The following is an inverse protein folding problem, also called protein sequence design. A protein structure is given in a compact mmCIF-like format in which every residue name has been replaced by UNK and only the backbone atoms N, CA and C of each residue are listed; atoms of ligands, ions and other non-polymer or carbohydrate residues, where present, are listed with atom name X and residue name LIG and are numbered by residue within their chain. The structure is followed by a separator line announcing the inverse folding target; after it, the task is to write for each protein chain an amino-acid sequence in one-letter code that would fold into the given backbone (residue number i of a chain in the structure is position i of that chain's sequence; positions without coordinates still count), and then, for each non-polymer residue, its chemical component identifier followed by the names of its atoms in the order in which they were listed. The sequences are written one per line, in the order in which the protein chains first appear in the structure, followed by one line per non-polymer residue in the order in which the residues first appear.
data_IF_205356054846
#
_entry.id   IF_205356054846
#
_cell.length_a   1.000
_cell.length_b   1.000
_cell.length_c   1.000
_cell.angle_alpha   90.00
_cell.angle_beta   90.00
_cell.angle_gamma   90.00
#
_symmetry.space_group_name_H-M   'P 1'
#
loop_
_entity.id
_entity.type
_entity.pdbx_description
1 polymer ?
#
# COMPACT_ATOMS: atom_id res chain seq x y z
N UNK A 1 4.54 2.28 29.80
CA UNK A 1 4.30 2.68 31.07
C UNK A 1 3.18 3.03 31.58
N UNK A 2 2.63 4.03 31.08
CA UNK A 2 1.81 5.03 31.40
C UNK A 2 0.90 3.98 30.68
N UNK A 3 0.53 3.99 29.22
CA UNK A 3 -0.28 3.65 28.29
C UNK A 3 -0.76 1.67 28.80
N UNK A 4 -0.34 1.38 29.41
CA UNK A 4 -0.41 -0.21 29.87
C UNK A 4 -0.32 -0.29 31.52
N UNK A 5 -0.36 0.85 32.33
CA UNK A 5 -0.50 0.46 33.55
C UNK A 5 0.46 -0.44 33.85
N UNK A 6 1.66 -0.70 33.89
CA UNK A 6 2.79 -1.73 34.42
C UNK A 6 3.81 -1.11 35.19
N UNK A 7 3.68 -1.19 37.00
CA UNK A 7 4.36 -0.27 37.48
C UNK A 7 5.71 -0.71 37.44
N UNK A 8 6.52 -1.80 36.92
CA UNK A 8 7.58 -2.79 37.09
C UNK A 8 8.15 -2.06 35.63
N UNK A 9 9.20 -1.35 35.62
CA UNK A 9 9.57 -0.92 34.09
C UNK A 9 10.51 -2.27 33.82
N UNK A 10 11.16 -3.58 34.42
CA UNK A 10 11.84 -4.31 33.72
C UNK A 10 10.74 -4.91 33.10
N UNK A 11 9.54 -5.37 33.42
CA UNK A 11 8.25 -6.16 32.29
C UNK A 11 8.50 -5.01 30.74
N UNK A 12 8.69 -3.78 31.30
CA UNK A 12 8.72 -3.15 29.92
C UNK A 12 9.95 -2.88 28.96
N UNK A 13 11.36 -3.34 29.32
CA UNK A 13 12.25 -3.33 29.30
C UNK A 13 13.34 -4.52 28.33
N UNK A 14 12.43 -5.12 27.11
CA UNK A 14 12.87 -6.44 26.38
C UNK A 14 14.50 -6.17 26.28
N UNK A 15 15.61 -7.33 26.10
CA UNK A 15 16.78 -7.59 25.51
C UNK A 15 17.24 -7.00 24.56
N UNK A 16 15.62 -6.76 23.56
CA UNK A 16 15.99 -6.22 22.05
C UNK A 16 15.89 -4.49 22.26
N UNK A 17 15.21 -4.15 22.91
CA UNK A 17 15.02 -2.31 23.00
C UNK A 17 16.23 -2.22 24.30
N UNK A 18 17.16 -3.25 25.04
CA UNK A 18 18.44 -2.71 25.45
C UNK A 18 19.36 -2.74 24.12
N UNK A 19 19.39 -4.15 23.78
CA UNK A 19 20.13 -3.96 22.27
C UNK A 19 20.28 -2.55 21.50
N UNK A 20 19.21 -2.05 21.24
CA UNK A 20 19.10 -0.63 20.10
C UNK A 20 19.60 0.17 21.00
N UNK A 21 19.32 0.40 22.34
CA UNK A 21 19.57 1.21 23.28
C UNK A 21 20.97 1.70 23.40
N UNK A 22 21.57 0.45 23.49
CA UNK A 22 23.53 0.33 23.81
C UNK A 22 23.63 0.64 22.39
N UNK A 23 23.27 0.54 21.35
CA UNK A 23 23.63 0.61 19.56
C UNK A 23 23.52 2.04 19.55
N UNK A 24 22.66 2.83 20.00
CA UNK A 24 21.88 4.13 19.75
C UNK A 24 23.55 5.05 20.58
N UNK A 25 23.40 4.12 22.30
CA UNK A 25 24.58 5.03 22.73
C UNK A 25 26.11 4.87 22.13
N UNK A 26 26.41 3.97 21.44
CA UNK A 26 27.67 3.80 21.03
C UNK A 26 27.82 4.88 19.97
N UNK A 27 26.89 5.02 19.20
CA UNK A 27 26.76 5.50 18.14
C UNK A 27 26.68 7.15 18.21
N UNK A 28 26.07 7.57 19.49
CA UNK A 28 26.48 8.75 19.97
C UNK A 28 27.32 8.89 20.64
N UNK A 29 28.22 8.00 21.13
CA UNK A 29 29.31 8.14 21.91
C UNK A 29 30.91 8.48 20.70
N UNK A 30 30.52 8.13 19.80
CA UNK A 30 31.76 8.43 18.62
C UNK A 30 31.63 9.62 18.86
N UNK A 31 32.84 10.59 19.55
CA UNK A 31 33.38 12.32 18.99
C UNK A 31 34.75 11.92 18.94
N UNK A 32 35.42 12.72 18.45
CA UNK A 32 36.92 13.06 18.58
C UNK A 32 37.32 13.65 19.75
N UNK A 33 38.35 12.94 20.23
CA UNK A 33 38.80 12.97 21.88
C UNK A 33 39.56 13.63 21.43
N UNK A 34 39.77 14.94 22.39
CA UNK A 34 40.70 15.50 22.66
C UNK A 34 42.21 15.21 22.84
N UNK A 35 43.04 14.95 21.83
CA UNK A 35 44.00 14.44 21.79
C UNK A 35 45.05 13.98 20.45
N UNK A 36 46.48 14.29 20.58
CA UNK A 36 47.21 14.32 19.36
C UNK A 36 47.86 13.10 19.09
N UNK A 37 46.51 12.29 18.46
CA UNK A 37 46.78 10.74 18.39
C UNK A 37 47.02 10.82 16.64
N UNK A 38 48.67 10.21 16.59
CA UNK A 38 49.07 10.26 15.32
C UNK A 38 48.53 8.76 14.16
N UNK A 39 48.53 8.34 13.11
CA UNK A 39 48.26 7.45 12.40
C UNK A 39 49.06 7.76 11.01
N UNK A 40 49.73 6.89 11.01
CA UNK A 40 50.70 6.89 9.59
C UNK A 40 50.15 6.57 8.02
N UNK A 41 48.84 7.08 7.41
CA UNK A 41 48.53 6.86 6.63
C UNK A 41 49.04 6.80 5.21
N UNK A 42 48.66 5.57 4.66
CA UNK A 42 49.56 4.98 3.25
C UNK A 42 48.37 4.95 2.39
N UNK A 43 48.02 5.96 1.37
CA UNK A 43 47.79 6.02 0.14
C UNK A 43 48.96 5.54 -1.47
N UNK A 44 47.74 5.38 -2.17
CA UNK A 44 48.69 5.58 -3.62
C UNK A 44 48.36 6.63 -4.40
N UNK A 45 48.88 7.34 -5.05
CA UNK A 45 48.89 8.50 -5.68
C UNK A 45 48.33 8.15 -6.78
N UNK A 46 47.01 8.38 -7.61
CA UNK A 46 46.33 8.29 -8.66
C UNK A 46 47.11 8.47 -9.89
N UNK A 47 46.86 7.75 -11.09
CA UNK A 47 48.25 7.73 -11.92
C UNK A 47 49.59 6.95 -11.84
N UNK A 48 50.45 7.65 -11.05
CA UNK A 48 51.70 7.64 -10.91
C UNK A 48 51.90 5.81 -9.85
N UNK A 49 51.08 5.42 -9.33
CA UNK A 49 51.24 4.38 -8.61
C UNK A 49 51.89 4.35 -7.24
N UNK A 50 52.49 5.38 -6.77
CA UNK A 50 53.70 5.73 -6.14
C UNK A 50 53.07 5.93 -4.41
N UNK A 51 53.44 4.99 -3.75
CA UNK A 51 52.86 4.54 -1.97
C UNK A 51 53.40 6.33 -1.75
N UNK A 52 52.38 7.39 -1.03
CA UNK A 52 52.53 8.47 -0.37
C UNK A 52 52.03 7.88 1.01
N UNK A 53 52.83 8.17 1.84
CA UNK A 53 52.87 8.14 3.38
C UNK A 53 52.42 9.48 4.07
N UNK A 54 51.76 9.64 4.81
CA UNK A 54 50.79 11.07 5.29
C UNK A 54 50.75 10.65 6.93
N UNK A 55 51.22 11.42 8.09
CA UNK A 55 50.63 11.04 9.43
C UNK A 55 49.41 12.11 9.68
N UNK A 56 48.40 11.83 9.29
CA UNK A 56 46.76 11.88 9.48
C UNK A 56 46.74 11.95 10.76
N UNK A 57 45.66 12.59 11.21
CA UNK A 57 45.74 13.08 12.81
C UNK A 57 44.16 11.49 13.18
N UNK A 58 44.17 10.93 13.75
CA UNK A 58 43.19 10.52 14.24
C UNK A 58 41.72 10.73 14.24
N UNK A 59 41.63 11.65 14.69
CA UNK A 59 40.60 13.00 14.72
C UNK A 59 39.59 12.78 13.19
N UNK A 60 40.18 13.10 12.30
CA UNK A 60 39.59 12.94 10.84
C UNK A 60 38.67 11.62 10.69
N UNK A 61 39.33 10.29 10.92
CA UNK A 61 38.74 9.15 10.85
C UNK A 61 37.35 9.15 11.49
N UNK A 62 37.45 9.62 13.31
CA UNK A 62 36.60 9.48 13.89
C UNK A 62 35.35 11.04 13.60
N UNK A 63 35.63 11.49 13.23
CA UNK A 63 35.02 12.91 12.45
C UNK A 63 33.80 12.60 11.16
N UNK A 64 34.18 11.30 10.51
CA UNK A 64 33.31 10.37 9.65
C UNK A 64 31.49 9.93 10.40
N UNK A 65 32.17 9.04 11.03
CA UNK A 65 31.25 8.40 11.78
C UNK A 65 30.21 9.40 12.60
N UNK A 66 30.53 10.76 12.77
CA UNK A 66 29.63 11.76 13.15
C UNK A 66 28.74 11.82 12.53
N UNK A 67 28.83 12.21 11.41
CA UNK A 67 27.49 12.08 10.73
C UNK A 67 26.50 10.68 10.81
N UNK A 68 27.00 9.44 10.99
CA UNK A 68 26.06 8.59 11.28
C UNK A 68 24.45 9.11 12.15
N UNK A 69 25.09 10.49 13.27
CA UNK A 69 24.20 10.87 14.06
C UNK A 69 23.10 11.41 13.09
N UNK A 70 22.92 11.81 12.26
CA UNK A 70 21.71 12.11 11.32
C UNK A 70 20.84 11.31 10.96
N UNK A 71 20.31 10.31 11.85
CA UNK A 71 19.45 9.37 11.76
C UNK A 71 18.49 9.89 12.76
N UNK A 72 19.36 10.65 13.95
CA UNK A 72 18.35 11.51 15.11
C UNK A 72 17.71 12.46 14.58
N UNK A 73 18.41 13.08 13.27
CA UNK A 73 17.49 14.16 12.70
C UNK A 73 15.56 13.17 12.06
N UNK A 74 15.90 12.28 11.88
CA UNK A 74 14.57 11.32 10.88
C UNK A 74 13.73 11.07 12.36
N UNK A 75 14.61 10.59 13.36
CA UNK A 75 13.45 10.45 14.36
C UNK A 75 13.27 11.71 15.05
N UNK A 76 13.44 12.71 15.05
CA UNK A 76 13.21 14.33 15.34
C UNK A 76 12.02 14.85 14.70
N UNK A 77 12.24 14.71 13.31
CA UNK A 77 10.59 14.45 12.29
C UNK A 77 10.01 14.13 12.57
N UNK A 78 9.61 12.43 12.54
CA UNK A 78 8.84 11.94 12.78
C UNK A 78 7.98 12.07 13.97
N UNK A 79 8.92 12.52 15.42
CA UNK A 79 8.08 13.21 16.29
C UNK A 79 7.70 14.36 16.51
N UNK A 80 8.23 15.36 15.66
CA UNK A 80 7.31 16.42 15.56
C UNK A 80 6.42 16.85 14.32
N UNK A 81 6.31 15.92 13.63
CA UNK A 81 4.96 15.60 12.49
C UNK A 81 3.89 15.81 12.93
N UNK A 82 3.07 16.99 13.19
CA UNK A 82 1.99 16.42 13.58
C UNK A 82 0.96 15.40 12.67
N UNK A 83 1.34 15.51 11.49
CA UNK A 83 0.41 14.28 10.72
C UNK A 83 0.28 12.73 11.39
N UNK A 84 1.38 12.91 11.97
CA UNK A 84 1.90 11.39 12.95
C UNK A 84 1.68 11.22 14.11
N UNK A 85 1.85 12.22 14.93
CA UNK A 85 1.61 12.26 16.18
C UNK A 85 0.28 13.24 16.97
N UNK A 86 -0.63 13.39 15.83
CA UNK A 86 -2.00 13.68 16.74
C UNK A 86 -3.07 12.35 16.75
N UNK A 87 -4.07 12.67 17.71
CA UNK A 87 -4.73 11.59 18.05
C UNK A 87 -5.75 11.00 17.79
N UNK A 88 -6.22 11.73 16.25
CA UNK A 88 -6.84 11.42 15.07
C UNK A 88 -6.22 10.37 14.52
N UNK A 89 -5.02 10.59 14.15
CA UNK A 89 -4.38 9.63 13.18
C UNK A 89 -3.66 8.30 13.83
N UNK A 90 -3.58 8.51 15.21
CA UNK A 90 -3.36 6.64 15.99
C UNK A 90 -4.57 6.46 16.32
N UNK A 91 -5.45 6.99 16.51
CA UNK A 91 -7.09 6.60 16.58
C UNK A 91 -7.68 5.58 14.95
N UNK A 92 -6.66 6.49 14.71
CA UNK A 92 -7.36 5.68 13.02
C UNK A 92 -6.21 3.73 12.69
N UNK A 93 -5.03 4.42 12.95
CA UNK A 93 -4.67 3.55 12.99
C UNK A 93 -4.36 2.19 13.64
N UNK A 94 -4.99 2.33 15.00
CA UNK A 94 -5.12 1.75 15.87
C UNK A 94 -6.51 0.74 15.50
N UNK A 95 -7.66 1.43 15.01
CA UNK A 95 -8.79 0.70 13.66
C UNK A 95 -8.39 -0.22 12.97
N UNK A 96 -7.47 0.45 12.64
CA UNK A 96 -6.78 -0.34 11.26
C UNK A 96 -6.32 -1.36 11.93
N UNK A 97 -5.43 -1.28 12.78
CA UNK A 97 -4.28 -2.37 13.17
C UNK A 97 -3.11 -2.00 12.53
N UNK A 98 -3.08 -0.65 11.95
CA UNK A 98 -1.68 -0.09 11.32
C UNK A 98 -0.48 0.43 12.58
N UNK A 99 0.84 -0.36 12.26
CA UNK A 99 1.95 0.63 13.85
C UNK A 99 2.65 1.35 13.30
N UNK A 100 2.36 2.96 13.62
CA UNK A 100 3.34 4.00 12.86
C UNK A 100 5.02 3.55 13.15
N UNK A 101 5.43 2.87 12.05
CA UNK A 101 6.71 2.57 12.30
C UNK A 101 7.62 3.95 11.16
N UNK A 102 8.67 3.77 11.55
CA UNK A 102 9.34 4.94 10.01
C UNK A 102 9.52 4.52 9.06
N UNK A 103 9.70 3.07 8.34
CA UNK A 103 9.40 2.85 7.38
C UNK A 103 7.95 3.54 6.70
N UNK A 104 6.53 3.20 7.35
CA UNK A 104 5.70 3.66 7.05
C UNK A 104 5.16 5.22 6.83
N UNK A 105 6.43 5.90 7.76
CA UNK A 105 6.31 7.76 7.94
C UNK A 105 7.24 8.13 6.28
N UNK A 106 8.14 6.91 6.15
CA UNK A 106 9.49 7.72 4.74
C UNK A 106 8.21 6.93 3.86
N UNK A 107 7.55 5.93 3.53
CA UNK A 107 6.75 5.56 1.97
C UNK A 107 5.91 6.65 1.59
N UNK A 108 4.91 6.96 3.38
CA UNK A 108 3.89 8.41 3.68
C UNK A 108 4.46 9.29 2.77
N UNK A 109 5.68 9.92 3.40
CA UNK A 109 6.29 11.28 2.67
C UNK A 109 7.01 10.63 1.10
N UNK A 110 7.31 9.99 0.66
CA UNK A 110 7.82 9.48 -0.72
C UNK A 110 6.32 9.86 -1.85
N UNK A 111 4.86 9.86 -0.87
CA UNK A 111 3.91 9.33 -2.03
C UNK A 111 3.36 10.73 -1.88
N UNK A 112 3.47 11.87 -1.01
CA UNK A 112 3.14 13.17 -0.56
C UNK A 112 3.74 14.19 -1.45
N UNK A 113 4.92 14.05 -1.51
CA UNK A 113 5.72 14.68 -2.45
C UNK A 113 6.84 14.81 -2.08
N UNK A 114 7.31 12.92 -3.14
CA UNK A 114 8.25 12.82 -3.78
C UNK A 114 9.71 13.71 -4.32
N UNK A 115 9.15 14.89 -5.18
CA UNK A 115 10.22 15.35 -5.55
C UNK A 115 10.73 16.34 -4.29
N UNK A 116 9.85 16.90 -3.22
CA UNK A 116 10.85 17.76 -2.31
C UNK A 116 11.50 16.66 -1.59
N UNK A 117 10.97 15.67 -1.20
CA UNK A 117 11.70 14.77 -0.32
C UNK A 117 13.10 14.01 -0.90
N UNK A 118 13.30 13.67 -2.41
CA UNK A 118 14.55 13.60 -3.02
C UNK A 118 15.19 14.72 -3.21
N UNK A 119 14.65 15.83 -3.81
CA UNK A 119 15.60 16.88 -3.77
C UNK A 119 16.54 17.37 -2.39
N UNK A 120 15.63 17.43 -1.33
CA UNK A 120 16.72 17.80 0.17
C UNK A 120 17.57 16.99 0.18
N UNK A 121 16.61 15.08 0.09
CA UNK A 121 17.92 14.49 0.27
C UNK A 121 18.94 14.52 -0.94
N UNK A 122 19.36 14.93 -1.42
CA UNK A 122 20.17 14.27 -2.73
C UNK A 122 21.16 15.82 -2.38
N UNK A 123 20.81 17.26 -1.75
CA UNK A 123 21.64 18.02 -1.97
C UNK A 123 22.16 17.89 -0.75
N UNK A 124 21.62 17.31 0.54
CA UNK A 124 22.37 17.21 1.75
C UNK A 124 23.10 16.27 2.09
N UNK A 125 22.92 14.90 0.84
CA UNK A 125 24.07 14.09 0.59
C UNK A 125 25.00 14.28 -0.26
N UNK A 126 25.12 15.25 -0.88
CA UNK A 126 25.88 15.96 -1.56
C UNK A 126 27.18 16.97 -0.59
N UNK A 127 26.36 17.79 -0.01
CA UNK A 127 27.03 18.32 0.87
C UNK A 127 27.91 17.61 1.81
N UNK A 128 27.02 16.33 2.01
CA UNK A 128 28.12 15.32 3.42
C UNK A 128 29.11 14.47 3.03
N UNK A 129 29.09 14.22 1.65
CA UNK A 129 29.86 13.31 0.88
C UNK A 129 31.18 14.35 0.25
N UNK A 130 31.41 15.37 -0.23
CA UNK A 130 31.68 16.14 -0.21
C UNK A 130 33.10 16.73 0.48
N UNK A 131 31.85 17.10 1.69
CA UNK A 131 32.67 17.06 2.70
C UNK A 131 33.86 16.35 3.52
N UNK A 132 32.79 15.18 3.04
CA UNK A 132 33.65 13.58 3.52
C UNK A 132 35.14 13.56 2.94
N UNK A 133 35.27 13.78 1.27
CA UNK A 133 35.79 13.06 0.72
C UNK A 133 37.07 14.53 1.09
N UNK A 134 36.41 15.95 0.50
CA UNK A 134 37.57 16.46 1.20
C UNK A 134 38.20 16.61 2.31
N UNK A 135 37.81 16.15 3.34
CA UNK A 135 38.55 15.25 4.82
C UNK A 135 39.29 14.35 4.33
N UNK A 136 39.18 13.23 3.57
CA UNK A 136 40.01 11.96 3.32
C UNK A 136 40.82 12.36 1.93
N UNK A 137 40.96 13.27 1.51
CA UNK A 137 42.01 13.66 0.37
C UNK A 137 42.69 14.99 0.99
N UNK A 138 42.52 15.59 2.36
CA UNK A 138 43.17 16.46 2.65
C UNK A 138 44.79 16.50 2.78
N UNK A 139 45.18 15.21 3.17
CA UNK A 139 46.84 15.10 3.53
C UNK A 139 47.49 14.23 2.34
N UNK A 140 46.94 13.82 1.36
CA UNK A 140 47.73 13.27 0.28
C UNK A 140 46.85 13.95 -1.16
N UNK A 141 46.61 15.07 -1.28
CA UNK A 141 46.54 15.94 -2.22
C UNK A 141 47.71 16.99 -2.27
N UNK A 142 48.64 16.49 -3.27
CA UNK A 142 50.13 17.66 -3.05
C UNK A 142 49.46 19.03 -4.11
N UNK A 143 48.60 19.05 -4.77
CA UNK A 143 48.13 19.59 -6.09
C UNK A 143 46.49 20.32 -5.44
N UNK A 144 46.42 21.08 -4.44
CA UNK A 144 45.49 21.31 -3.73
C UNK A 144 44.20 21.22 -4.83
N UNK A 145 44.14 20.53 -5.51
CA UNK A 145 42.77 20.76 -6.65
C UNK A 145 41.76 19.70 -5.97
N UNK A 146 41.98 18.67 -4.93
CA UNK A 146 40.51 17.88 -4.85
C UNK A 146 40.46 18.40 -3.35
N UNK A 147 41.29 19.15 -2.81
CA UNK A 147 41.43 19.56 -1.33
C UNK A 147 40.25 20.72 -0.97
N UNK A 148 40.09 21.81 -2.46
CA UNK A 148 39.51 22.66 -2.17
C UNK A 148 37.90 22.22 -1.93
N UNK A 149 36.72 22.94 -1.49
CA UNK A 149 35.44 22.15 -0.72
C UNK A 149 34.44 22.46 -2.48
N UNK A 150 34.97 23.29 -3.48
CA UNK A 150 34.34 23.83 -4.80
C UNK A 150 34.93 22.38 -5.92
N UNK A 151 36.43 21.85 -5.87
CA UNK A 151 36.37 20.72 -6.45
C UNK A 151 35.91 19.91 -5.85
N UNK A 152 35.93 19.74 -4.32
CA UNK A 152 34.82 18.23 -3.79
C UNK A 152 33.45 18.21 -4.06
N UNK A 153 32.90 19.19 -4.18
CA UNK A 153 31.57 19.25 -4.84
C UNK A 153 31.52 18.95 -6.09
N UNK A 154 32.17 19.51 -7.14
CA UNK A 154 32.42 19.11 -8.38
C UNK A 154 32.56 17.65 -8.71
N UNK A 155 33.52 17.06 -7.88
CA UNK A 155 33.73 15.80 -8.30
C UNK A 155 32.34 14.35 -7.37
N UNK A 156 32.06 15.04 -6.73
CA UNK A 156 30.78 14.66 -5.98
C UNK A 156 29.44 14.51 -7.06
N UNK A 157 29.02 15.84 -7.41
CA UNK A 157 27.83 16.12 -8.41
C UNK A 157 27.97 15.47 -9.68
N UNK A 158 29.55 15.13 -9.94
CA UNK A 158 29.45 14.18 -11.62
C UNK A 158 29.86 12.91 -11.31
N UNK A 159 29.67 12.38 -9.61
CA UNK A 159 29.78 10.57 -9.22
C UNK A 159 28.61 10.72 -9.29
N UNK A 160 28.17 11.79 -8.34
CA UNK A 160 26.40 11.06 -8.13
C UNK A 160 25.32 10.72 -9.30
N UNK A 161 25.61 12.05 -10.19
CA UNK A 161 24.95 11.81 -11.54
C UNK A 161 25.44 10.75 -12.72
N UNK A 162 26.83 9.90 -12.15
CA UNK A 162 27.02 8.72 -12.74
C UNK A 162 27.55 9.78 -14.16
N UNK A 163 27.97 10.56 -14.05
CA UNK A 163 28.78 10.99 -15.75
C UNK A 163 30.22 10.60 -15.78
N UNK A 164 31.11 10.93 -14.11
CA UNK A 164 32.55 10.54 -14.31
C UNK A 164 33.85 11.16 -15.84
N UNK A 165 33.51 12.24 -15.75
CA UNK A 165 34.58 13.12 -16.97
C UNK A 165 36.17 12.20 -16.49
N UNK A 166 36.72 11.90 -14.91
CA UNK A 166 37.91 11.18 -14.65
C UNK A 166 39.04 12.46 -14.43
N UNK A 167 38.60 13.47 -14.83
CA UNK A 167 39.51 15.15 -14.55
C UNK A 167 40.01 14.89 -13.09
N UNK A 168 38.94 14.70 -12.08
CA UNK A 168 39.66 14.67 -10.92
C UNK A 168 39.27 13.19 -10.15
N UNK A 169 40.28 12.92 -9.52
CA UNK A 169 39.64 11.10 -8.75
C UNK A 169 40.75 11.49 -6.93
N UNK A 170 39.75 10.52 -6.36
CA UNK A 170 40.07 10.67 -4.80
C UNK A 170 41.60 9.87 -5.24
N UNK A 171 42.59 10.36 -4.42
CA UNK A 171 43.82 9.36 -4.35
C UNK A 171 43.46 8.02 -3.07
N UNK A 172 42.87 8.72 -2.14
CA UNK A 172 42.61 7.92 -0.73
C UNK A 172 42.39 6.80 -1.03
N UNK A 173 41.99 5.33 -0.35
CA UNK A 173 40.73 4.40 -0.33
C UNK A 173 39.52 4.86 0.44
N UNK A 174 39.65 5.71 2.05
CA UNK A 174 38.14 6.82 1.98
C UNK A 174 37.66 7.19 1.15
N UNK A 175 38.51 8.19 0.47
CA UNK A 175 37.73 9.01 -0.92
C UNK A 175 36.89 8.34 -1.45
N UNK A 176 37.78 7.32 -2.43
CA UNK A 176 37.33 5.69 -3.07
C UNK A 176 36.29 5.37 -2.46
N UNK A 177 35.97 4.67 -1.63
CA UNK A 177 34.84 4.35 -0.79
C UNK A 177 34.08 5.18 -0.50
N UNK A 178 33.74 6.99 -0.76
CA UNK A 178 32.65 7.48 -0.29
C UNK A 178 32.03 7.93 -1.88
N UNK A 179 33.37 7.78 -2.97
CA UNK A 179 32.71 8.16 -4.49
C UNK A 179 32.12 6.81 -5.15
N UNK A 180 32.29 5.61 -4.66
CA UNK A 180 31.54 4.31 -4.53
C UNK A 180 30.06 4.33 -3.95
N UNK A 181 30.22 5.09 -2.70
CA UNK A 181 29.42 4.58 -1.94
C UNK A 181 27.87 6.02 -2.94
N UNK A 182 28.59 7.28 -3.08
CA UNK A 182 27.71 8.25 -3.58
C UNK A 182 27.21 7.51 -5.07
N UNK A 183 28.23 7.03 -5.73
CA UNK A 183 27.29 6.37 -6.90
C UNK A 183 26.13 5.20 -6.76
N UNK A 184 26.81 4.37 -5.59
CA UNK A 184 25.06 3.50 -5.41
C UNK A 184 24.03 4.88 -5.11
N UNK A 185 24.70 5.20 -4.07
CA UNK A 185 23.03 6.12 -3.83
C UNK A 185 22.59 7.27 -5.40
N UNK A 186 23.29 7.75 -6.05
CA UNK A 186 23.01 8.53 -6.94
C UNK A 186 22.03 7.67 -7.85
N UNK A 187 22.05 6.43 -8.17
CA UNK A 187 22.01 5.66 -9.05
C UNK A 187 20.28 5.04 -8.12
N UNK A 188 20.70 4.84 -7.06
CA UNK A 188 19.04 4.99 -6.38
C UNK A 188 17.94 6.13 -6.54
N UNK A 189 18.87 7.32 -6.20
CA UNK A 189 17.80 8.34 -6.42
C UNK A 189 17.69 8.73 -7.77
N UNK A 190 18.09 8.31 -8.94
CA UNK A 190 17.62 8.16 -10.57
C UNK A 190 16.68 7.48 -11.03
N UNK A 191 16.72 5.97 -10.13
CA UNK A 191 15.72 5.04 -10.18
C UNK A 191 14.57 5.65 -9.79
N UNK A 192 14.57 6.38 -8.55
CA UNK A 192 13.18 6.78 -7.44
C UNK A 192 12.59 8.15 -8.52
N UNK A 193 13.48 9.10 -9.14
CA UNK A 193 12.98 10.32 -9.97
C UNK A 193 12.24 8.93 -10.54
N UNK A 194 12.83 8.39 -11.65
CA UNK A 194 12.04 7.75 -12.96
C UNK A 194 10.64 6.95 -12.34
N UNK A 195 10.41 6.85 -11.16
CA UNK A 195 9.26 5.70 -10.58
C UNK A 195 8.49 7.03 -10.39
N UNK A 196 8.74 7.83 -9.88
CA UNK A 196 8.30 9.02 -9.36
C UNK A 196 7.32 10.07 -10.98
N UNK A 197 8.28 9.95 -11.63
CA UNK A 197 8.13 10.46 -13.05
C UNK A 197 7.18 9.59 -13.75
N UNK A 198 6.96 8.58 -13.79
CA UNK A 198 6.28 7.74 -14.85
C UNK A 198 4.83 7.98 -13.80
N UNK A 199 4.85 7.60 -12.39
CA UNK A 199 3.49 7.88 -12.02
C UNK A 199 2.69 9.07 -11.94
N UNK A 200 3.30 10.15 -12.11
CA UNK A 200 2.98 11.25 -12.40
C UNK A 200 2.74 11.64 -13.83
N UNK A 201 3.05 10.74 -14.42
CA UNK A 201 2.91 11.08 -15.97
C UNK A 201 1.46 10.17 -16.54
N UNK A 202 0.97 9.19 -15.68
CA UNK A 202 -0.05 8.43 -15.75
C UNK A 202 -0.95 9.10 -15.91
N UNK A 203 -1.76 9.19 -16.96
CA UNK A 203 -3.45 10.12 -17.18
C UNK A 203 -4.16 9.39 -16.31
N UNK A 204 -4.77 10.36 -14.91
CA UNK A 204 -5.74 10.16 -14.23
C UNK A 204 -7.12 9.65 -15.07
N UNK A 205 -8.28 8.73 -14.68
CA UNK A 205 -9.36 7.98 -15.24
C UNK A 205 -9.74 9.48 -15.64
N UNK A 206 -10.18 10.24 -15.48
CA UNK A 206 -10.87 11.54 -16.03
C UNK A 206 -10.24 11.99 -17.11
N UNK A 207 -8.63 12.02 -16.77
CA UNK A 207 -8.24 12.93 -18.37
C UNK A 207 -7.94 11.94 -19.45
N UNK A 208 -7.83 10.35 -18.98
CA UNK A 208 -7.96 9.10 -19.80
C UNK A 208 -9.26 9.30 -20.38
N UNK A 209 -10.28 9.51 -19.88
CA UNK A 209 -11.84 9.44 -20.19
C UNK A 209 -12.16 10.82 -21.77
N UNK A 210 -11.57 11.47 -20.75
CA UNK A 210 -11.74 12.82 -21.99
C UNK A 210 -10.83 12.69 -23.29
N UNK A 211 -9.20 12.23 -22.70
CA UNK A 211 -8.67 11.67 -24.07
C UNK A 211 -9.18 10.88 -25.41
N UNK A 212 -9.74 9.91 -24.75
CA UNK A 212 -10.60 8.60 -25.28
C UNK A 212 -11.80 9.24 -26.05
N UNK A 213 -12.92 10.36 -25.54
CA UNK A 213 -14.11 11.31 -26.25
C UNK A 213 -12.93 12.14 -27.24
N UNK A 214 -12.24 12.42 -27.06
CA UNK A 214 -10.94 13.79 -27.89
C UNK A 214 -11.05 13.05 -29.39
N UNK A 215 -10.41 11.71 -28.44
CA UNK A 215 -9.45 10.82 -29.92
C UNK A 215 -10.69 10.08 -30.93
N UNK A 216 -11.94 9.95 -30.27
CA UNK A 216 -13.06 9.38 -31.12
C UNK A 216 -14.14 10.61 -32.12
N UNK A 217 -13.94 11.88 -31.69
CA UNK A 217 -14.56 12.94 -31.98
C UNK A 217 -13.63 13.05 -33.26
N UNK A 218 -12.61 12.70 -32.89
CA UNK A 218 -11.53 13.00 -34.38
C UNK A 218 -11.43 12.24 -34.94
N UNK A 219 -11.81 10.70 -34.94
CA UNK A 219 -12.09 9.62 -35.67
C UNK A 219 -13.35 9.46 -36.20
N UNK A 220 -14.29 10.10 -35.55
CA UNK A 220 -15.18 10.48 -36.39
C UNK A 220 -15.29 11.57 -37.88
N UNK A 221 -14.52 12.44 -37.00
CA UNK A 221 -14.71 13.82 -38.77
C UNK A 221 -13.44 12.96 -39.56
N UNK A 222 -12.26 12.36 -39.27
CA UNK A 222 -11.71 11.33 -40.06
C UNK A 222 -12.90 10.66 -41.41
N UNK A 223 -13.70 9.66 -40.48
CA UNK A 223 -14.04 9.08 -40.97
C UNK A 223 -15.30 9.69 -42.19
N UNK A 224 -16.01 10.61 -41.45
CA UNK A 224 -17.00 11.42 -42.65
C UNK A 224 -16.04 12.38 -43.72
N UNK A 225 -14.96 12.23 -43.45
CA UNK A 225 -14.24 13.46 -44.94
C UNK A 225 -13.54 12.34 -45.28
N UNK A 226 -12.83 11.11 -44.93
CA UNK A 226 -12.76 9.98 -45.93
C UNK A 226 -14.16 9.41 -46.92
N UNK A 227 -15.25 9.02 -46.43
CA UNK A 227 -16.31 8.78 -47.36
C UNK A 227 -16.67 9.69 -47.94
N UNK A 228 -16.57 11.66 -47.79
CA UNK A 228 -16.69 12.05 -48.53
C UNK A 228 -16.19 12.32 -50.14
N UNK A 229 -14.57 11.75 -49.46
CA UNK A 229 -13.78 11.64 -50.51
C UNK A 229 -13.53 10.38 -51.73
N UNK A 230 -14.51 8.76 -50.78
CA UNK A 230 -15.14 7.92 -51.61
C UNK A 230 -16.00 8.05 -52.80
N UNK A 231 -17.15 8.95 -52.06
CA UNK A 231 -18.41 9.77 -52.81
C UNK A 231 -17.89 10.83 -54.01
N UNK A 232 -16.78 11.59 -53.76
CA UNK A 232 -16.41 12.49 -54.96
C UNK A 232 -15.79 11.70 -56.01
N UNK A 233 -14.66 10.97 -55.40
CA UNK A 233 -13.73 9.91 -56.34
C UNK A 233 -14.71 8.98 -57.27
N UNK A 234 -15.67 8.12 -56.98
CA UNK A 234 -16.84 7.38 -57.70
C UNK A 234 -17.46 8.43 -58.23
N UNK A 235 -17.75 9.96 -58.15
CA UNK A 235 -18.97 10.58 -59.10
C UNK A 235 -17.98 10.96 -60.07
N UNK A 236 -16.55 11.53 -59.94
CA UNK A 236 -15.42 11.55 -60.77
C UNK A 236 -15.33 10.57 -61.64
N UNK A 237 -15.22 9.53 -61.49
CA UNK A 237 -14.78 8.01 -61.97
C UNK A 237 -16.12 8.18 -62.99
N UNK A 238 -17.19 7.85 -62.67
CA UNK A 238 -18.52 8.03 -63.58
C UNK A 238 -18.86 9.14 -64.57
N UNK A 239 -18.55 10.34 -64.59
CA UNK A 239 -18.47 11.16 -65.32
C UNK A 239 -17.33 11.13 -66.25
N UNK A 240 -16.24 11.14 -65.87
CA UNK A 240 -15.03 10.79 -66.97
C UNK A 240 -15.08 9.48 -67.79
N UNK A 241 -16.30 8.18 -67.15
CA UNK A 241 -15.98 7.23 -67.81
C UNK A 241 -17.79 7.36 -68.98
N UNK A 242 -18.51 7.83 -68.37
CA UNK A 242 -20.08 7.89 -68.87
C UNK A 242 -20.41 8.98 -69.53
N UNK A 243 -19.89 10.22 -68.83
CA UNK A 243 -20.59 11.39 -69.46
C UNK A 243 -20.05 12.45 -70.65
N UNK A 244 -18.41 12.10 -70.83
CA UNK A 244 -17.97 12.46 -71.77
C UNK A 244 -17.49 11.98 -73.04
N UNK A 245 -17.71 12.94 -73.90
CA UNK A 245 -17.85 12.62 -75.80
C UNK A 245 -16.42 11.75 -75.79
N UNK A 246 -15.62 11.89 -75.04
CA UNK A 246 -13.95 11.74 -75.58
C UNK A 246 -13.41 10.86 -74.03
N UNK A 247 -13.00 9.46 -74.11
CA UNK A 247 -12.19 8.88 -72.53
C UNK A 247 -10.96 9.28 -72.46
N UNK A 248 -10.55 9.95 -71.61
CA UNK A 248 -9.26 10.01 -70.90
C UNK A 248 -8.48 8.97 -70.10
N UNK A 249 -8.36 7.94 -70.83
CA UNK A 249 -7.92 6.31 -69.94
C UNK A 249 -7.04 6.78 -68.59
N UNK A 250 -5.94 8.09 -68.85
CA UNK A 250 -4.98 8.31 -67.86
C UNK A 250 -5.87 9.34 -66.42
N UNK A 251 -6.65 10.10 -67.11
CA UNK A 251 -7.47 10.41 -65.49
C UNK A 251 -8.35 9.17 -65.17
N UNK A 252 -9.02 8.38 -65.86
CA UNK A 252 -9.88 7.58 -65.17
C UNK A 252 -9.19 6.56 -64.33
N UNK A 253 -7.47 6.36 -64.63
CA UNK A 253 -6.78 5.24 -63.77
C UNK A 253 -6.43 6.52 -62.35
N UNK A 254 -6.27 7.79 -63.23
CA UNK A 254 -5.89 8.48 -61.55
C UNK A 254 -6.66 8.64 -60.64
N UNK A 255 -8.17 8.47 -60.99
CA UNK A 255 -9.23 8.79 -60.03
C UNK A 255 -9.68 7.42 -59.60
N UNK A 256 -9.42 6.08 -60.26
CA UNK A 256 -9.78 5.32 -59.84
C UNK A 256 -8.56 4.48 -58.64
N UNK A 257 -7.04 4.87 -58.94
CA UNK A 257 -6.38 5.10 -57.63
C UNK A 257 -6.35 5.66 -55.95
N UNK A 258 -7.22 6.96 -56.37
CA UNK A 258 -7.24 7.61 -55.53
C UNK A 258 -8.52 7.05 -54.57
N UNK A 259 -9.57 6.73 -55.08
CA UNK A 259 -10.85 5.94 -54.74
C UNK A 259 -10.29 4.59 -54.21
N UNK A 260 -9.58 3.73 -54.78
CA UNK A 260 -8.94 2.59 -54.17
C UNK A 260 -8.21 3.31 -52.41
N UNK A 261 -7.60 4.53 -52.82
CA UNK A 261 -6.88 4.81 -51.46
C UNK A 261 -7.80 5.00 -50.54
N UNK A 262 -8.79 5.65 -50.25
CA UNK A 262 -9.92 6.16 -49.88
C UNK A 262 -10.50 5.10 -49.25
N UNK A 263 -11.02 4.13 -50.13
CA UNK A 263 -10.94 2.73 -49.61
C UNK A 263 -10.75 2.01 -48.53
N UNK A 264 -9.46 2.02 -49.26
CA UNK A 264 -8.46 1.21 -47.84
C UNK A 264 -8.28 2.24 -46.71
N UNK A 265 -8.34 3.22 -46.73
CA UNK A 265 -8.25 4.05 -45.76
C UNK A 265 -9.56 4.03 -44.80
N UNK A 266 -10.76 4.08 -45.88
CA UNK A 266 -12.19 3.90 -44.93
C UNK A 266 -11.87 2.38 -44.09
N UNK A 267 -11.14 1.81 -45.17
CA UNK A 267 -11.77 -0.06 -44.38
C UNK A 267 -10.96 -0.06 -43.03
N UNK A 268 -10.10 0.17 -43.00
CA UNK A 268 -9.06 0.06 -41.68
C UNK A 268 -9.51 1.27 -40.65
N UNK A 269 -9.66 1.94 -40.58
CA UNK A 269 -10.65 3.25 -39.97
C UNK A 269 -11.64 2.74 -39.46
N UNK A 270 -13.05 1.79 -40.17
CA UNK A 270 -14.11 1.51 -39.84
C UNK A 270 -13.59 0.06 -38.45
N UNK A 271 -12.54 -1.14 -39.60
CA UNK A 271 -12.14 -1.99 -38.62
C UNK A 271 -11.34 -1.48 -37.23
N UNK A 272 -10.84 -0.54 -37.10
CA UNK A 272 -10.48 0.05 -35.78
C UNK A 272 -11.65 0.37 -35.23
N UNK A 273 -12.62 1.64 -35.88
CA UNK A 273 -13.65 1.69 -35.00
C UNK A 273 -14.25 0.37 -34.57
N UNK A 274 -14.64 -0.38 -35.33
CA UNK A 274 -15.52 -1.89 -35.17
C UNK A 274 -14.68 -2.63 -33.84
N UNK A 275 -13.65 -2.64 -33.66
CA UNK A 275 -12.70 -3.19 -32.81
C UNK A 275 -12.72 -2.51 -31.44
N UNK A 276 -12.78 -1.30 -31.32
CA UNK A 276 -13.03 -0.03 -30.15
C UNK A 276 -13.94 -0.17 -29.58
N UNK A 277 -15.05 -0.32 -30.21
CA UNK A 277 -16.88 -0.35 -29.80
C UNK A 277 -16.95 -2.20 -29.34
N UNK A 278 -16.34 -3.27 -29.98
CA UNK A 278 -16.12 -4.36 -29.49
C UNK A 278 -15.58 -4.11 -27.74
N UNK A 279 -14.79 -4.05 -27.63
CA UNK A 279 -13.99 -3.49 -26.31
C UNK A 279 -14.59 -2.90 -25.87
N UNK A 280 -14.87 -1.84 -25.81
CA UNK A 280 -16.29 -0.66 -25.22
C UNK A 280 -17.55 -2.00 -24.63
N UNK A 281 -17.63 -2.58 -25.95
CA UNK A 281 -19.27 -3.59 -25.41
C UNK A 281 -18.49 -4.56 -25.13
N UNK A 282 -17.83 -4.88 -24.66
CA UNK A 282 -17.09 -6.42 -24.07
C UNK A 282 -16.83 -5.87 -22.42
N UNK A 283 -15.82 -4.49 -22.16
CA UNK A 283 -16.16 -3.82 -20.89
C UNK A 283 -17.50 -3.66 -20.05
N UNK A 284 -18.83 -2.83 -20.89
CA UNK A 284 -20.43 -2.70 -20.32
C UNK A 284 -20.67 -4.21 -20.32
N UNK A 285 -20.44 -5.22 -20.89
CA UNK A 285 -21.12 -6.56 -20.85
C UNK A 285 -20.62 -7.03 -19.82
N UNK A 286 -18.53 -7.30 -19.24
CA UNK A 286 -18.34 -6.95 -18.12
C UNK A 286 -18.62 -6.76 -16.71
N UNK A 287 -18.79 -5.32 -16.88
CA UNK A 287 -19.63 -4.64 -16.13
C UNK A 287 -21.14 -5.36 -15.55
N UNK A 288 -22.00 -5.77 -15.98
CA UNK A 288 -23.14 -5.80 -16.22
C UNK A 288 -22.89 -7.20 -15.72
N UNK A 289 -21.96 -8.40 -16.00
CA UNK A 289 -21.69 -9.82 -15.34
C UNK A 289 -21.13 -9.43 -13.91
N UNK A 290 -20.37 -8.46 -14.28
CA UNK A 290 -19.83 -8.32 -12.44
C UNK A 290 -20.97 -7.98 -11.39
N UNK A 291 -21.65 -6.65 -11.95
CA UNK A 291 -22.62 -6.71 -11.25
C UNK A 291 -23.98 -7.42 -10.58
N UNK A 292 -24.25 -9.02 -11.67
CA UNK A 292 -24.92 -9.49 -11.76
C UNK A 292 -24.14 -11.10 -10.63
N UNK A 293 -23.20 -10.85 -10.81
CA UNK A 293 -22.15 -11.83 -9.91
C UNK A 293 -22.36 -11.47 -8.43
N UNK A 294 -22.48 -9.90 -7.90
CA UNK A 294 -22.56 -9.18 -6.86
C UNK A 294 -23.62 -9.48 -6.46
N UNK A 295 -25.01 -9.43 -6.92
CA UNK A 295 -26.81 -9.80 -6.48
C UNK A 295 -26.45 -11.02 -5.67
N UNK A 296 -25.49 -11.92 -7.16
CA UNK A 296 -25.75 -13.58 -6.55
C UNK A 296 -25.25 -13.87 -5.18
N UNK A 297 -23.72 -13.45 -5.10
CA UNK A 297 -22.94 -13.28 -3.84
C UNK A 297 -23.72 -12.76 -2.69
N UNK A 298 -24.76 -11.92 -2.78
CA UNK A 298 -25.66 -10.94 -1.99
C UNK A 298 -26.30 -11.98 -1.37
N UNK A 299 -27.21 -12.52 -2.33
CA UNK A 299 -27.87 -13.50 -1.93
C UNK A 299 -27.75 -14.99 -1.52
N UNK A 300 -26.25 -15.47 -2.38
CA UNK A 300 -26.10 -16.47 -1.58
C UNK A 300 -25.69 -16.24 0.20
N UNK A 301 -25.05 -15.15 0.82
CA UNK A 301 -24.43 -14.67 2.03
C UNK A 301 -25.80 -14.53 3.09
N UNK A 302 -26.90 -14.27 2.12
CA UNK A 302 -28.25 -13.78 2.94
C UNK A 302 -28.66 -15.35 2.85
N UNK A 303 -28.28 -16.61 2.38
CA UNK A 303 -29.05 -18.05 2.47
C UNK A 303 -27.48 -18.54 3.35
N UNK A 304 -26.78 -18.53 3.35
CA UNK A 304 -25.83 -18.92 4.42
C UNK A 304 -25.90 -18.22 5.53
N UNK A 305 -26.64 -16.66 6.09
CA UNK A 305 -27.23 -15.98 7.36
C UNK A 305 -28.23 -16.88 7.67
N UNK A 306 -28.85 -17.58 6.99
CA UNK A 306 -30.38 -17.99 7.05
C UNK A 306 -30.17 -19.72 7.65
N UNK A 307 -29.36 -20.75 7.28
CA UNK A 307 -28.42 -21.20 7.16
C UNK A 307 -27.52 -21.26 8.70
N UNK A 308 -27.04 -20.27 9.15
CA UNK A 308 -26.34 -20.20 10.46
C UNK A 308 -27.40 -20.04 11.24
N UNK A 309 -28.55 -19.36 10.93
CA UNK A 309 -29.67 -18.87 12.18
C UNK A 309 -30.20 -20.14 12.56
N UNK A 310 -30.60 -21.26 11.72
CA UNK A 310 -30.86 -22.36 11.98
C UNK A 310 -30.34 -23.42 12.18
N UNK A 311 -29.12 -23.20 11.96
CA UNK A 311 -28.04 -23.95 12.83
C UNK A 311 -28.30 -23.48 14.46
N UNK A 312 -28.37 -22.10 14.65
CA UNK A 312 -28.07 -21.99 16.13
C UNK A 312 -29.81 -22.19 16.87
N UNK A 313 -30.38 -22.26 16.12
CA UNK A 313 -31.48 -22.66 16.66
C UNK A 313 -31.88 -24.28 16.90
N UNK A 314 -31.19 -24.99 15.92
CA UNK A 314 -30.49 -26.61 16.27
C UNK A 314 -30.22 -27.04 17.56
N UNK A 315 -28.53 -25.66 17.41
CA UNK A 315 -28.05 -26.17 18.56
C UNK A 315 -28.33 -25.53 20.06
N UNK A 316 -29.25 -24.82 20.01
CA UNK A 316 -30.08 -24.04 21.11
C UNK A 316 -31.11 -25.63 21.54
N UNK A 317 -32.43 -26.17 20.51
CA UNK A 317 -32.95 -26.82 21.15
C UNK A 317 -32.41 -28.07 21.57
N UNK A 318 -30.71 -28.79 20.83
CA UNK A 318 -29.98 -29.78 21.96
C UNK A 318 -29.73 -29.56 22.81
N UNK A 319 -29.16 -28.11 23.12
CA UNK A 319 -28.84 -27.85 24.69
C UNK A 319 -29.78 -28.03 25.60
N UNK A 320 -31.09 -27.39 25.44
CA UNK A 320 -32.56 -27.55 25.96
C UNK A 320 -33.00 -29.27 26.38
N UNK A 321 -32.52 -29.74 25.29
CA UNK A 321 -32.99 -31.14 25.47
C UNK A 321 -32.72 -31.81 26.98
N UNK A 322 -31.00 -31.82 27.67
CA UNK A 322 -31.49 -32.39 28.80
C UNK A 322 -31.65 -32.01 30.02
N UNK A 323 -32.34 -30.49 30.07
CA UNK A 323 -32.88 -29.85 30.99
C UNK A 323 -34.48 -30.25 30.93
N UNK A 324 -35.06 -30.25 29.44
CA UNK A 324 -36.60 -31.07 29.48
C UNK A 324 -36.67 -32.54 29.96
N UNK A 325 -35.47 -33.15 29.59
CA UNK A 325 -35.41 -34.52 30.19
C UNK A 325 -35.19 -34.59 31.69
N UNK A 326 -34.77 -33.84 32.47
CA UNK A 326 -33.97 -34.03 34.07
C UNK A 326 -35.69 -33.07 34.52
N UNK A 327 -36.56 -32.44 34.12
CA UNK A 327 -37.77 -32.36 34.13
C UNK A 327 -39.10 -33.15 34.33
N UNK A 328 -38.58 -33.94 33.32
CA UNK A 328 -39.85 -34.35 33.22
C UNK A 328 -39.36 -35.96 34.09
N UNK A 329 -37.92 -36.46 34.57
CA UNK A 329 -37.52 -37.19 34.90
C UNK A 329 -38.01 -37.13 36.77
N UNK A 330 -38.06 -35.61 36.85
CA UNK A 330 -38.44 -35.18 38.00
C UNK A 330 -39.93 -35.66 38.53
N UNK A 331 -40.74 -35.11 37.05
CA UNK A 331 -41.69 -35.02 37.71
C UNK A 331 -42.21 -36.70 37.58
N UNK A 332 -41.62 -37.07 37.41
CA UNK A 332 -42.08 -38.85 37.02
C UNK A 332 -41.92 -39.39 38.33
N UNK A 333 -40.82 -38.97 39.04
CA UNK A 333 -40.46 -39.15 40.14
C UNK A 333 -41.10 -38.72 41.43
N UNK A 334 -41.81 -37.33 41.09
CA UNK A 334 -42.78 -37.18 41.84
C UNK A 334 -43.85 -37.53 42.18
N UNK A 335 -44.59 -37.92 40.87
CA UNK A 335 -45.22 -38.60 40.52
C UNK A 335 -45.60 -39.85 41.46
N UNK A 336 -44.77 -40.22 41.24
CA UNK A 336 -44.33 -42.13 42.14
C UNK A 336 -44.55 -42.18 43.57
N UNK A 337 -43.69 -40.48 43.67
CA UNK A 337 -43.29 -40.23 45.14
C UNK A 337 -45.12 -39.81 45.77
N UNK A 338 -45.66 -39.28 45.23
CA UNK A 338 -47.27 -38.75 45.67
C UNK A 338 -48.30 -40.23 45.38
N UNK A 339 -47.77 -40.94 44.72
CA UNK A 339 -48.91 -42.05 44.49
C UNK A 339 -48.70 -42.95 45.58
N UNK A 340 -47.61 -42.59 46.01
CA UNK A 340 -46.68 -43.55 47.43
C UNK A 340 -46.91 -43.09 48.46
N UNK A 341 -47.54 -42.00 48.48
CA UNK A 341 -48.09 -40.96 49.68
C UNK A 341 -49.10 -41.07 49.79
N UNK A 342 -49.99 -41.44 48.53
CA UNK A 342 -51.85 -41.43 48.51
C UNK A 342 -52.25 -43.13 48.92
N UNK A 343 -51.07 -43.88 48.35
CA UNK A 343 -51.34 -45.68 48.70
C UNK A 343 -51.17 -45.54 50.89
N UNK A 344 -49.93 -44.90 51.27
CA UNK A 344 -49.90 -44.48 52.83
C UNK A 344 -50.92 -43.70 53.61
N UNK A 345 -51.38 -42.79 53.28
CA UNK A 345 -52.95 -42.33 53.35
C UNK A 345 -54.42 -43.13 53.83
N UNK A 346 -54.58 -43.85 52.14
CA UNK A 346 -54.94 -44.70 52.29
C UNK A 346 -55.30 -45.95 53.12
N UNK A 347 -53.90 -46.23 52.64
CA UNK A 347 -53.80 -47.17 54.40
C UNK A 347 -53.91 -46.65 55.53
N UNK A 348 -53.84 -45.65 56.24
CA UNK A 348 -54.70 -45.02 57.45
C UNK A 348 -55.96 -44.55 57.33
N UNK A 349 -56.41 -44.34 55.73
CA UNK A 349 -57.68 -43.82 55.82
C UNK A 349 -58.50 -45.30 56.29
N UNK A 350 -58.31 -46.32 55.66
CA UNK A 350 -58.35 -47.97 55.98
C UNK A 350 -58.55 -48.03 57.44
N UNK A 351 -57.32 -47.53 58.25
CA UNK A 351 -57.50 -47.90 59.78
C UNK A 351 -58.99 -46.92 60.52
N UNK A 352 -58.79 -45.17 59.89
CA UNK A 352 -59.59 -44.53 60.37
C UNK A 352 -61.26 -44.06 60.18
N UNK A 353 -61.48 -44.74 58.67
CA UNK A 353 -62.83 -44.98 58.45
C UNK A 353 -63.87 -46.29 58.80
N UNK A 354 -62.73 -47.38 59.67
CA UNK A 354 -63.74 -48.36 60.63
C UNK A 354 -64.34 -47.49 61.59
N UNK A 355 -63.77 -46.83 62.64
CA UNK A 355 -64.00 -45.62 64.01
C UNK A 355 -65.15 -45.01 63.74
N UNK A 356 -65.07 -44.07 62.42
CA UNK A 356 -66.36 -42.97 62.06
C UNK A 356 -67.44 -43.20 61.60
N UNK A 357 -68.32 -44.34 61.55
CA UNK A 357 -69.69 -44.05 61.27
C UNK A 357 -70.73 -43.65 62.50
N UNK A 358 -70.64 -42.56 62.70
CA UNK A 358 -71.52 -41.95 63.36
C UNK A 358 -71.97 -40.40 63.12
N UNK A 359 -73.13 -40.20 62.50
CA UNK A 359 -73.27 -38.74 62.41
C UNK A 359 -72.91 -38.40 60.80
N UNK A 360 -73.71 -37.95 60.23
CA UNK A 360 -74.08 -36.45 59.41
C UNK A 360 -75.16 -35.43 59.66
N UNK A 361 -76.07 -34.90 58.52
CA UNK A 361 -74.99 -33.53 57.94
C UNK A 361 -76.00 -32.40 58.30
N UNK A 362 -75.14 -31.24 57.51
CA UNK A 362 -76.33 -30.22 56.54
C UNK A 362 -75.14 -29.22 55.67
N UNK A 363 -75.33 -29.14 54.40
CA UNK A 363 -76.11 -28.36 53.76
C UNK A 363 -75.65 -26.46 53.93
N UNK A 364 -75.24 -25.54 53.00
CA UNK A 364 -75.19 -25.79 51.49
C UNK A 364 -74.39 -24.45 51.26
N UNK A 365 -74.58 -24.07 49.87
CA UNK A 365 -73.61 -24.28 48.77
C UNK A 365 -73.47 -22.57 47.71
N UNK A 366 -72.70 -22.78 47.17
CA UNK A 366 -72.70 -21.84 45.70
C UNK A 366 -72.35 -20.36 45.90
N UNK A 367 -71.79 -19.55 44.68
CA UNK A 367 -71.48 -19.58 44.03
C UNK A 367 -69.79 -19.19 42.50
N UNK A 368 -69.65 -19.26 41.54
CA UNK A 368 -69.03 -18.38 40.53
C UNK A 368 -68.46 -17.42 40.87
N UNK A 369 -67.24 -16.93 40.00
CA UNK A 369 -67.64 -16.38 38.83
C UNK A 369 -66.62 -14.95 38.72
N UNK A 370 -65.50 -15.06 37.76
CA UNK A 370 -65.56 -15.01 36.17
C UNK A 370 -64.79 -14.47 35.61
N UNK A 371 -64.15 -14.35 34.03
CA UNK A 371 -64.39 -13.61 32.91
C UNK A 371 -62.64 -13.02 33.22
N UNK A 372 -62.13 -13.18 31.60
CA UNK A 372 -61.16 -12.32 31.51
C UNK A 372 -59.89 -13.16 30.55
#
# INVERSE_FOLDING_TARGET
MVDNGADDWRIAMTYERIFFIVLELLVCAIHPIPGHYRFTWTARIAFTYTPSTANADVDIILSIPMFLRLYLIGRVMLLHSKLFTDASSRSIGALNKINFNTRFVMKTLMTICPGTVLLVFSISSWIIAAWTVRVCERYHDTQEVTSNFLGAMWLISITFLSIGYGDMVPNTYCGKGVCLLTGIMGAGCTALVVAVVARKLELTKAEKHVHNFMMDTQLCKRVKNTAANVLRETWLIYKHTKLVKKIDHAKVRKHQRKFLQAIHHSSTHIHHLVSLLLLLQTQNVMYDLVSELQERSEELDKRIGMLEEKLDSVTGSLQALPCLISQAINQQQQEFLDERSERSERSERSWTSTARRRRSPSTAPHTSSDSG
#
